data_IF_237389901241
#
_entry.id   IF_237389901241
#
_cell.length_a   1.000
_cell.length_b   1.000
_cell.length_c   1.000
_cell.angle_alpha   90.00
_cell.angle_beta   90.00
_cell.angle_gamma   90.00
#
_symmetry.space_group_name_H-M   'P 1'
#
loop_
_entity.id
_entity.type
_entity.pdbx_description
1 polymer ?
#
# COMPACT_ATOMS: atom_id res chain seq x y z
N UNK A 1 9.35 -29.50 -20.87
CA UNK A 1 10.65 -28.30 -20.40
C UNK A 1 9.73 -28.37 -19.04
N UNK A 2 10.20 -28.63 -18.06
CA UNK A 2 9.21 -27.87 -16.50
C UNK A 2 9.62 -26.36 -16.91
N UNK A 3 8.82 -25.54 -16.80
CA UNK A 3 8.90 -24.35 -16.98
C UNK A 3 9.45 -23.85 -15.15
N UNK A 4 10.45 -22.94 -15.19
CA UNK A 4 10.85 -23.65 -13.59
C UNK A 4 10.39 -21.88 -13.42
N UNK A 5 8.84 -21.72 -12.65
CA UNK A 5 8.80 -20.74 -11.69
C UNK A 5 9.63 -19.69 -10.96
N UNK A 6 10.02 -18.56 -11.27
CA UNK A 6 10.52 -17.61 -10.11
C UNK A 6 10.07 -17.53 -9.33
N UNK A 7 8.68 -18.00 -8.75
CA UNK A 7 8.53 -17.94 -7.43
C UNK A 7 8.42 -19.11 -6.66
N UNK A 8 9.09 -18.78 -5.55
CA UNK A 8 8.98 -19.92 -4.66
C UNK A 8 7.83 -20.06 -3.82
N UNK A 9 7.04 -19.13 -3.41
CA UNK A 9 5.51 -19.19 -2.77
C UNK A 9 5.42 -17.48 -2.98
N UNK A 10 4.32 -17.66 -4.35
CA UNK A 10 2.94 -16.28 -4.86
C UNK A 10 2.19 -15.98 -3.51
N UNK A 11 2.16 -16.95 -2.69
CA UNK A 11 0.82 -16.48 -1.90
C UNK A 11 1.46 -15.42 -0.64
N UNK A 12 2.59 -15.42 -0.30
CA UNK A 12 3.37 -14.14 -0.01
C UNK A 12 3.29 -12.79 -0.26
N UNK A 13 3.30 -12.74 -1.69
CA UNK A 13 2.87 -11.60 -2.18
C UNK A 13 1.01 -11.27 -2.68
N UNK A 14 0.51 -12.13 -1.81
CA UNK A 14 -1.53 -11.53 -1.86
C UNK A 14 -1.71 -10.54 -0.27
N UNK A 15 -2.58 -9.66 -0.98
CA UNK A 15 -2.60 -8.97 -0.03
C UNK A 15 -3.30 -8.81 1.14
N UNK A 16 -4.22 -9.80 1.53
CA UNK A 16 -3.52 -10.53 2.46
C UNK A 16 -2.82 -11.12 3.38
N UNK A 17 -1.80 -11.68 3.11
CA UNK A 17 -1.13 -12.16 3.30
C UNK A 17 -0.32 -11.54 4.39
N UNK A 18 -0.16 -11.51 6.00
CA UNK A 18 -0.03 -10.87 7.32
C UNK A 18 1.53 -11.42 7.46
N UNK A 19 2.53 -10.82 7.09
CA UNK A 19 4.27 -11.25 8.03
C UNK A 19 3.75 -10.98 9.42
N UNK A 20 4.76 -11.97 9.68
CA UNK A 20 5.30 -12.08 11.49
C UNK A 20 5.70 -10.80 11.91
N UNK A 21 6.50 -10.30 11.30
CA UNK A 21 6.47 -8.56 11.79
C UNK A 21 6.20 -7.53 10.65
N UNK A 22 5.28 -6.31 11.02
CA UNK A 22 5.23 -5.25 10.02
C UNK A 22 6.59 -4.29 10.28
N UNK A 23 7.47 -4.16 9.48
CA UNK A 23 8.49 -3.48 9.19
C UNK A 23 8.15 -2.11 9.24
N UNK A 24 9.17 -1.27 9.93
CA UNK A 24 8.66 0.35 9.95
C UNK A 24 7.71 0.60 11.03
N UNK A 25 7.00 0.12 11.92
CA UNK A 25 5.74 -0.25 12.35
C UNK A 25 6.11 -0.56 13.92
N UNK A 26 7.32 -0.36 14.20
CA UNK A 26 7.67 -0.82 15.65
C UNK A 26 7.60 -0.11 16.69
N UNK A 27 7.53 1.33 16.69
CA UNK A 27 6.41 2.51 17.10
C UNK A 27 5.30 2.48 17.27
N UNK A 28 4.31 2.12 16.56
CA UNK A 28 2.98 2.36 16.46
C UNK A 28 2.47 1.00 16.74
N UNK A 29 3.28 -0.28 17.04
CA UNK A 29 3.51 -1.12 17.36
C UNK A 29 3.54 -1.49 18.90
N UNK A 30 4.17 -0.71 19.90
CA UNK A 30 4.62 -0.46 20.74
C UNK A 30 3.56 0.59 21.31
N UNK A 31 2.98 1.44 20.99
CA UNK A 31 1.80 2.10 21.54
C UNK A 31 0.48 1.75 21.51
N UNK A 32 0.44 0.76 20.58
CA UNK A 32 -0.56 -0.27 20.64
C UNK A 32 -0.90 -1.31 21.90
N UNK A 33 0.58 -1.72 21.71
CA UNK A 33 0.52 -2.44 23.14
C UNK A 33 0.80 -1.53 24.54
N UNK A 34 1.09 -0.76 24.63
CA UNK A 34 1.17 0.09 25.82
C UNK A 34 -0.24 0.71 26.22
N UNK A 35 -1.11 1.34 25.25
CA UNK A 35 -2.92 1.25 25.56
C UNK A 35 -3.39 0.19 25.82
N UNK A 36 -2.87 -1.13 25.37
CA UNK A 36 -3.63 -2.13 26.12
C UNK A 36 -3.32 -2.99 27.17
N UNK A 37 -2.04 -2.28 27.34
CA UNK A 37 -1.32 -3.27 28.79
C UNK A 37 -2.01 -3.97 29.79
N UNK A 38 -3.10 -2.70 29.86
CA UNK A 38 -3.91 -3.29 31.42
C UNK A 38 -4.70 -4.25 31.50
N UNK A 39 -4.36 -5.05 30.08
CA UNK A 39 -5.07 -6.52 29.82
C UNK A 39 -4.52 -7.68 30.18
N UNK A 40 -3.05 -7.65 30.91
CA UNK A 40 -2.40 -8.51 31.03
C UNK A 40 -2.39 -7.93 32.53
N UNK A 41 -2.76 -6.99 33.16
CA UNK A 41 -2.17 -6.52 34.72
C UNK A 41 -4.07 -6.59 35.12
N UNK A 42 -4.59 -5.52 34.92
CA UNK A 42 -6.41 -5.34 35.83
C UNK A 42 -6.98 -5.09 35.18
N UNK A 43 -7.68 -6.42 34.01
CA UNK A 43 -8.32 -6.16 32.57
C UNK A 43 -9.67 -5.62 32.94
N UNK A 44 -10.70 -5.86 34.12
CA UNK A 44 -11.97 -5.61 34.95
C UNK A 44 -11.60 -4.18 35.25
N UNK A 45 -10.73 -3.45 35.07
CA UNK A 45 -11.08 -1.87 35.55
C UNK A 45 -10.79 -1.34 34.89
N UNK A 46 -11.05 -0.89 33.36
CA UNK A 46 -10.98 0.31 32.05
C UNK A 46 -11.05 -0.07 30.99
N UNK A 47 -11.44 0.07 30.24
CA UNK A 47 -11.85 -0.04 28.71
C UNK A 47 -10.79 1.19 27.47
N UNK A 48 -10.38 0.63 26.44
CA UNK A 48 -9.67 1.89 25.53
C UNK A 48 -10.60 1.84 24.58
N UNK A 49 -9.87 3.34 23.89
CA UNK A 49 -10.62 3.48 22.71
C UNK A 49 -8.94 4.41 21.84
N UNK A 50 -9.02 3.24 20.72
CA UNK A 50 -7.40 3.78 20.11
C UNK A 50 -8.12 3.80 18.67
N UNK A 51 -7.80 5.16 17.88
CA UNK A 51 -8.28 5.54 16.62
C UNK A 51 -7.02 5.24 15.75
N UNK A 52 -6.78 4.00 15.17
CA UNK A 52 -5.95 4.39 14.03
C UNK A 52 -6.49 4.96 12.23
N UNK A 53 -5.38 5.97 12.31
CA UNK A 53 -5.35 6.46 11.32
C UNK A 53 -3.84 6.45 10.12
N UNK A 54 -4.31 6.61 9.03
CA UNK A 54 -3.39 6.65 8.17
C UNK A 54 -4.00 6.99 6.17
N UNK A 55 -3.07 6.78 5.51
CA UNK A 55 -3.64 7.13 3.99
C UNK A 55 -4.01 5.28 3.30
N UNK A 56 -4.05 4.77 2.52
CA UNK A 56 -4.12 3.86 1.74
C UNK A 56 -2.76 2.91 2.17
N UNK A 57 -2.64 1.71 2.42
CA UNK A 57 -1.18 1.19 1.58
C UNK A 57 -0.13 1.51 3.18
N UNK A 58 -0.77 2.46 4.01
CA UNK A 58 0.06 2.91 4.91
C UNK A 58 0.00 1.46 6.36
N UNK A 59 -0.22 0.50 6.05
CA UNK A 59 -0.48 -0.96 7.14
C UNK A 59 -1.47 -0.96 8.36
N UNK A 60 -2.25 -0.03 8.29
CA UNK A 60 -3.26 0.14 9.19
C UNK A 60 -4.02 -1.29 9.61
N UNK A 61 -4.35 -1.89 8.40
CA UNK A 61 -4.92 -3.29 8.89
C UNK A 61 -3.97 -3.99 9.39
N UNK A 62 -2.68 -4.32 8.51
CA UNK A 62 -2.03 -5.39 9.13
C UNK A 62 -1.04 -5.02 10.56
N UNK A 63 -1.29 -3.44 10.80
CA UNK A 63 -0.31 -3.31 12.30
C UNK A 63 -1.17 -4.10 13.26
N UNK A 64 -2.63 -3.52 13.03
CA UNK A 64 -3.86 -4.00 13.79
C UNK A 64 -4.22 -5.63 14.41
N UNK A 65 -3.86 -6.33 13.03
CA UNK A 65 -4.32 -7.57 12.89
C UNK A 65 -2.74 -8.46 13.29
N UNK A 66 -1.80 -7.77 13.28
CA UNK A 66 -0.30 -8.17 14.11
C UNK A 66 -0.74 -8.21 15.48
N UNK A 67 -0.37 -6.84 16.27
CA UNK A 67 -1.27 -6.75 17.57
C UNK A 67 -1.82 -7.56 17.76
N UNK A 68 -2.99 -8.00 17.31
CA UNK A 68 -4.33 -8.63 17.91
C UNK A 68 -3.68 -10.18 18.21
N UNK A 69 -2.75 -10.63 17.07
CA UNK A 69 -2.35 -12.01 17.49
C UNK A 69 -1.00 -11.51 18.99
N UNK A 70 -0.54 -10.77 18.78
CA UNK A 70 0.59 -10.82 19.87
C UNK A 70 0.21 -10.16 21.22
N UNK A 71 -0.82 -9.87 20.97
CA UNK A 71 -1.56 -9.07 22.44
C UNK A 71 -2.45 -10.49 22.69
N UNK A 72 -2.98 -11.64 21.95
CA UNK A 72 -3.69 -12.81 22.57
C UNK A 72 -3.24 -13.80 23.28
N UNK A 73 -1.07 -13.63 22.62
CA UNK A 73 -0.64 -14.52 23.31
C UNK A 73 -0.42 -13.71 24.35
N UNK A 74 0.12 -12.54 24.74
CA UNK A 74 0.18 -12.06 25.74
C UNK A 74 -0.29 -12.36 27.03
N UNK A 75 -2.00 -11.97 26.56
CA UNK A 75 -3.18 -11.88 27.69
C UNK A 75 -3.23 -13.47 28.04
N UNK A 76 -3.34 -14.55 26.77
CA UNK A 76 -3.59 -15.83 27.53
C UNK A 76 -1.96 -16.36 28.39
N UNK A 77 -1.22 -15.90 28.24
CA UNK A 77 -0.33 -16.59 29.31
C UNK A 77 -0.61 -16.11 30.73
N UNK A 78 -0.81 -14.91 31.22
CA UNK A 78 -1.82 -14.49 32.10
C UNK A 78 -3.03 -15.42 32.97
N UNK A 79 -3.50 -16.35 32.00
CA UNK A 79 -4.44 -17.06 32.57
C UNK A 79 -5.53 -16.33 31.98
N UNK A 80 -5.65 -15.03 31.42
CA UNK A 80 -7.09 -14.36 31.36
C UNK A 80 -7.70 -14.81 30.13
N UNK A 81 -9.14 -15.00 29.86
CA UNK A 81 -9.53 -15.46 28.41
C UNK A 81 -9.82 -13.98 27.97
N UNK A 82 -9.38 -13.95 26.95
CA UNK A 82 -9.43 -12.68 25.46
C UNK A 82 -9.46 -13.06 24.29
N UNK A 83 -10.18 -12.69 23.52
CA UNK A 83 -10.43 -12.44 21.92
C UNK A 83 -10.21 -11.08 21.29
N UNK A 84 -9.46 -11.04 20.09
CA UNK A 84 -9.06 -9.95 19.22
C UNK A 84 -10.54 -10.64 18.32
N UNK A 85 -10.85 -9.55 17.84
CA UNK A 85 -12.28 -9.27 16.74
C UNK A 85 -12.00 -8.23 15.80
N UNK A 86 -11.55 -8.38 14.45
CA UNK A 86 -11.56 -7.59 13.29
C UNK A 86 -12.60 -7.85 12.49
N UNK A 87 -13.34 -6.46 12.45
CA UNK A 87 -14.79 -6.44 11.20
C UNK A 87 -14.37 -5.06 10.55
N UNK A 88 -14.34 -5.52 9.09
CA UNK A 88 -14.55 -4.62 8.35
C UNK A 88 -15.81 -3.65 8.01
N UNK A 89 -16.05 -3.06 8.31
CA UNK A 89 -17.10 -2.20 8.16
C UNK A 89 -17.88 -1.92 6.90
N UNK A 90 -17.09 -1.73 6.19
CA UNK A 90 -17.66 -1.56 4.84
C UNK A 90 -18.28 -2.94 4.54
N UNK A 91 -17.60 -3.77 4.52
CA UNK A 91 -18.45 -5.54 3.97
C UNK A 91 -19.72 -5.55 4.33
N UNK A 92 -19.97 -4.56 5.80
CA UNK A 92 -21.42 -4.94 6.29
C UNK A 92 -22.26 -3.18 5.98
N UNK A 93 -21.55 -2.84 4.76
CA UNK A 93 -22.30 -1.38 4.24
C UNK A 93 -22.18 -0.43 5.75
N UNK A 94 -21.51 -0.83 6.65
CA UNK A 94 -21.47 0.41 7.66
C UNK A 94 -22.97 0.66 8.89
N UNK A 95 -23.50 -1.08 8.54
CA UNK A 95 -24.51 -0.82 9.45
C UNK A 95 -24.20 -1.85 10.54
N UNK A 96 -24.15 -0.94 11.47
CA UNK A 96 -24.09 -1.57 13.14
C UNK A 96 -24.39 -2.42 13.62
N UNK A 97 -25.85 -2.90 13.46
CA UNK A 97 -26.90 -4.13 13.43
C UNK A 97 -25.77 -5.65 13.14
N UNK A 98 -25.66 -4.91 11.89
CA UNK A 98 -24.59 -6.48 11.03
C UNK A 98 -23.64 -6.37 11.95
N UNK A 99 -22.68 -5.31 12.20
CA UNK A 99 -20.90 -5.73 12.52
C UNK A 99 -21.41 -5.91 13.92
N UNK A 100 -21.94 -5.71 14.99
CA UNK A 100 -22.35 -6.56 15.66
C UNK A 100 -22.80 -8.22 16.05
N UNK A 101 -24.01 -8.41 15.28
CA UNK A 101 -24.20 -9.37 14.87
C UNK A 101 -22.98 -10.84 14.59
N UNK A 102 -21.94 -9.93 13.64
CA UNK A 102 -20.76 -10.51 13.17
C UNK A 102 -20.06 -10.91 14.67
N UNK A 103 -19.78 -9.28 15.66
CA UNK A 103 -18.73 -10.08 16.72
C UNK A 103 -19.49 -10.82 17.43
N UNK A 104 -20.95 -11.45 17.77
CA UNK A 104 -21.96 -12.17 18.42
C UNK A 104 -21.54 -13.27 18.02
N UNK A 105 -21.48 -13.95 16.60
CA UNK A 105 -21.15 -14.74 15.97
C UNK A 105 -19.86 -15.66 16.23
N UNK A 106 -18.74 -14.83 16.74
CA UNK A 106 -17.55 -15.95 16.86
C UNK A 106 -17.48 -16.34 18.27
N UNK A 107 -18.69 -16.08 19.02
CA UNK A 107 -19.17 -17.08 20.37
C UNK A 107 -20.38 -17.81 19.77
N UNK A 108 -21.44 -17.28 19.32
CA UNK A 108 -22.55 -18.22 19.29
C UNK A 108 -22.80 -18.46 17.70
N UNK A 109 -22.17 -19.78 16.88
CA UNK A 109 -22.17 -19.00 15.29
C UNK A 109 -23.69 -19.64 14.96
N UNK A 110 -24.60 -19.88 15.33
CA UNK A 110 -26.21 -20.14 15.34
C UNK A 110 -26.91 -18.72 15.58
N UNK A 111 -26.53 -17.38 16.48
CA UNK A 111 -27.04 -16.44 16.80
C UNK A 111 -27.80 -16.09 15.79
N UNK A 112 -29.21 -16.00 15.17
CA UNK A 112 -30.09 -15.43 14.51
C UNK A 112 -29.93 -14.27 13.79
N UNK A 113 -29.94 -14.23 12.69
CA UNK A 113 -29.38 -13.30 11.87
C UNK A 113 -30.53 -12.28 11.73
N UNK A 114 -31.66 -12.10 12.59
CA UNK A 114 -33.03 -10.96 12.40
C UNK A 114 -33.48 -11.37 13.51
N UNK A 115 -34.70 -10.17 13.38
CA UNK A 115 -35.73 -10.15 14.57
C UNK A 115 -34.77 -9.73 16.01
N UNK A 116 -33.63 -9.04 15.58
CA UNK A 116 -32.88 -8.28 16.73
C UNK A 116 -32.89 -6.46 16.35
N UNK A 117 -32.94 -5.74 17.12
CA UNK A 117 -32.27 -4.35 17.04
C UNK A 117 -30.90 -4.24 17.82
N UNK A 118 -30.41 -3.07 17.12
CA UNK A 118 -28.83 -2.87 17.42
C UNK A 118 -28.62 -3.09 19.12
N UNK A 119 -29.68 -2.53 20.30
CA UNK A 119 -29.37 -2.30 21.30
C UNK A 119 -29.47 -3.64 22.15
N UNK A 120 -30.39 -4.84 21.28
CA UNK A 120 -30.60 -6.11 21.68
C UNK A 120 -29.48 -6.62 21.52
N UNK A 121 -28.92 -6.86 20.32
CA UNK A 121 -27.57 -7.37 19.93
C UNK A 121 -26.45 -7.18 20.59
N UNK A 122 -26.17 -5.75 21.29
CA UNK A 122 -25.29 -5.13 21.92
C UNK A 122 -25.45 -5.94 23.32
N UNK A 123 -26.71 -5.72 23.91
CA UNK A 123 -26.77 -6.28 25.49
C UNK A 123 -26.77 -7.57 25.13
N UNK A 124 -27.09 -8.51 24.33
CA UNK A 124 -26.85 -10.01 24.33
C UNK A 124 -25.23 -10.34 24.27
N UNK A 125 -24.11 -9.61 23.25
CA UNK A 125 -23.18 -9.43 23.35
C UNK A 125 -22.21 -9.16 24.58
N UNK A 126 -22.36 -7.84 25.27
CA UNK A 126 -21.98 -7.76 26.85
C UNK A 126 -22.91 -8.46 27.87
N UNK A 127 -23.53 -9.93 27.79
CA UNK A 127 -23.91 -10.58 28.51
C UNK A 127 -23.32 -11.74 28.38
N UNK A 128 -22.97 -12.35 27.14
CA UNK A 128 -21.71 -12.86 26.76
C UNK A 128 -20.43 -13.15 26.77
N UNK A 129 -19.86 -12.01 26.89
CA UNK A 129 -18.71 -11.46 27.51
C UNK A 129 -18.99 -11.92 28.96
N UNK A 130 -19.67 -11.74 29.73
CA UNK A 130 -19.82 -11.79 31.18
C UNK A 130 -19.99 -13.14 31.59
N UNK A 131 -20.64 -13.80 30.74
CA UNK A 131 -21.29 -15.44 31.40
C UNK A 131 -20.01 -15.92 31.01
N UNK A 132 -19.50 -15.53 29.94
CA UNK A 132 -17.99 -16.46 29.69
C UNK A 132 -16.36 -15.95 30.27
N UNK A 133 -16.71 -14.54 31.18
CA UNK A 133 -15.60 -14.31 31.64
C UNK A 133 -14.29 -13.83 30.67
N UNK A 134 -15.07 -13.26 29.29
CA UNK A 134 -13.90 -12.81 28.26
C UNK A 134 -13.55 -11.79 28.24
N UNK A 135 -12.44 -11.16 28.02
CA UNK A 135 -12.23 -9.39 27.66
C UNK A 135 -11.59 -9.29 25.93
N UNK A 136 -12.33 -8.44 25.42
CA UNK A 136 -12.53 -8.57 24.00
C UNK A 136 -12.00 -7.36 23.68
N UNK A 137 -11.22 -7.02 22.44
CA UNK A 137 -10.81 -6.25 21.50
C UNK A 137 -11.50 -6.00 20.48
N UNK A 138 -12.59 -5.10 19.82
CA UNK A 138 -12.95 -5.10 18.83
C UNK A 138 -12.69 -4.28 18.44
N UNK A 139 -11.81 -4.71 16.96
CA UNK A 139 -11.55 -3.97 16.34
C UNK A 139 -12.65 -3.67 15.11
N UNK A 140 -12.51 -2.53 14.59
CA UNK A 140 -13.57 -1.99 13.34
C UNK A 140 -13.03 -1.12 12.42
N UNK A 141 -12.71 -1.87 11.55
CA UNK A 141 -11.81 -1.55 10.15
C UNK A 141 -12.69 -0.97 8.66
N UNK A 142 -12.25 0.41 8.20
CA UNK A 142 -13.10 1.29 7.56
C UNK A 142 -14.06 1.71 8.13
N UNK A 143 -13.76 2.52 9.37
CA UNK A 143 -15.03 2.94 10.24
C UNK A 143 -15.41 4.32 9.93
N UNK A 144 -15.05 4.73 8.48
CA UNK A 144 -16.07 5.84 7.99
C UNK A 144 -16.89 5.39 7.69
N UNK A 145 -16.91 4.03 6.95
CA UNK A 145 -18.07 3.71 6.53
C UNK A 145 -19.25 3.53 7.47
N UNK A 146 -19.00 3.17 8.67
CA UNK A 146 -19.72 3.30 9.54
C UNK A 146 -20.36 4.76 10.39
N UNK A 147 -19.77 5.49 10.29
CA UNK A 147 -19.30 7.48 10.38
C UNK A 147 -20.34 7.39 9.36
N UNK A 148 -20.04 7.47 8.26
CA UNK A 148 -20.91 7.98 7.22
C UNK A 148 -23.12 7.73 6.85
N UNK A 149 -22.90 5.97 7.71
CA UNK A 149 -24.35 5.61 7.74
C UNK A 149 -25.13 5.79 8.73
N UNK A 150 -24.86 6.01 9.87
CA UNK A 150 -25.02 5.79 11.00
C UNK A 150 -24.70 7.06 12.00
N UNK A 151 -24.03 8.05 11.71
CA UNK A 151 -23.50 9.20 12.03
C UNK A 151 -23.46 9.04 13.96
N UNK A 152 -23.31 10.14 14.82
CA UNK A 152 -22.93 10.10 15.96
C UNK A 152 -23.49 8.99 16.92
N UNK A 153 -24.95 8.38 16.50
CA UNK A 153 -25.38 7.41 17.52
C UNK A 153 -24.97 5.82 17.17
N UNK A 154 -24.15 5.74 16.07
CA UNK A 154 -23.27 4.50 15.92
C UNK A 154 -22.26 4.72 17.21
N UNK A 155 -21.37 6.04 17.41
CA UNK A 155 -20.04 6.21 17.73
C UNK A 155 -20.79 6.36 19.72
N UNK A 156 -21.96 6.69 20.34
CA UNK A 156 -22.09 6.51 21.13
C UNK A 156 -22.93 5.37 22.03
N UNK A 157 -23.23 4.48 21.09
CA UNK A 157 -23.61 3.26 21.42
C UNK A 157 -22.28 2.28 21.88
N UNK A 158 -21.34 2.31 21.13
CA UNK A 158 -20.21 1.53 20.73
C UNK A 158 -18.81 2.43 22.20
N UNK A 159 -19.34 3.91 22.54
CA UNK A 159 -18.52 4.07 23.04
C UNK A 159 -18.87 4.71 24.81
N UNK A 160 -20.03 4.66 25.38
CA UNK A 160 -20.98 4.60 26.07
C UNK A 160 -21.52 3.76 26.75
N UNK A 161 -20.61 1.98 26.54
CA UNK A 161 -21.56 0.88 26.90
C UNK A 161 -21.68 0.97 28.30
N UNK A 162 -20.85 1.40 28.99
CA UNK A 162 -20.34 1.30 30.49
C UNK A 162 -21.12 2.63 31.73
N UNK A 163 -21.66 3.92 30.83
CA UNK A 163 -21.99 5.20 31.43
C UNK A 163 -22.96 4.83 32.63
N UNK A 164 -23.78 3.60 32.10
CA UNK A 164 -25.17 3.22 33.37
C UNK A 164 -25.01 2.27 34.05
N UNK A 165 -23.57 1.37 33.84
CA UNK A 165 -23.40 0.03 34.25
C UNK A 165 -21.67 0.29 35.12
N UNK A 166 -21.79 1.31 35.58
CA UNK A 166 -20.01 1.72 36.59
C UNK A 166 -19.72 0.18 37.41
N UNK A 167 -20.96 -0.32 37.88
CA UNK A 167 -19.88 -1.48 39.05
C UNK A 167 -19.73 -2.47 38.21
N UNK A 168 -20.36 -2.82 36.92
CA UNK A 168 -19.96 -4.47 35.61
C UNK A 168 -18.15 -3.93 35.10
N UNK A 169 -17.79 -5.21 35.12
CA UNK A 169 -16.40 -4.97 34.52
C UNK A 169 -16.36 -4.85 33.32
N UNK A 170 -15.60 -3.77 32.91
CA UNK A 170 -15.55 -3.31 31.60
C UNK A 170 -15.06 -4.29 30.72
N UNK A 171 -15.47 -5.38 29.71
CA UNK A 171 -15.32 -6.40 29.25
C UNK A 171 -14.51 -6.11 27.68
N UNK A 172 -15.04 -5.16 26.83
CA UNK A 172 -15.01 -4.93 25.71
C UNK A 172 -14.00 -3.77 25.26
N UNK A 173 -13.17 -3.46 24.37
CA UNK A 173 -12.22 -2.42 24.46
C UNK A 173 -12.22 -2.28 22.47
N UNK A 174 -12.06 -0.92 22.47
CA UNK A 174 -12.65 -0.66 21.10
C UNK A 174 -10.95 -0.04 20.17
N UNK A 175 -10.52 -0.47 19.12
CA UNK A 175 -9.85 -0.17 18.09
C UNK A 175 -10.40 0.64 16.67
N UNK A 176 -10.97 1.39 16.60
CA UNK A 176 -11.72 2.46 15.33
C UNK A 176 -10.19 2.29 14.20
N UNK A 177 -10.36 2.12 12.82
CA UNK A 177 -9.27 2.02 11.77
C UNK A 177 -10.33 2.62 10.45
N UNK A 178 -9.63 3.96 10.08
CA UNK A 178 -9.94 4.66 9.15
C UNK A 178 -8.86 5.26 8.46
N UNK A 179 -9.09 5.88 7.37
CA UNK A 179 -8.33 6.56 6.23
C UNK A 179 -7.30 8.10 7.20
N UNK A 180 -8.56 8.85 7.82
CA UNK A 180 -7.96 10.56 8.17
C UNK A 180 -9.05 10.70 9.40
N UNK A 181 -9.12 11.80 9.14
CA UNK A 181 -10.00 12.79 10.61
C UNK A 181 -11.11 13.21 10.18
N UNK A 182 -11.01 13.76 8.61
CA UNK A 182 -12.24 13.74 8.15
C UNK A 182 -13.74 13.61 8.26
N UNK A 183 -13.99 11.76 8.46
CA UNK A 183 -15.17 11.44 8.79
C UNK A 183 -15.81 12.20 10.46
N UNK A 184 -14.74 12.42 10.63
CA UNK A 184 -15.16 12.46 12.01
C UNK A 184 -15.95 14.10 12.33
N UNK A 185 -15.97 14.86 11.47
CA UNK A 185 -16.26 16.22 11.34
C UNK A 185 -17.63 16.00 11.55
N UNK A 186 -18.60 15.48 11.06
CA UNK A 186 -19.85 15.35 11.13
C UNK A 186 -20.55 14.55 12.05
N UNK A 187 -19.48 14.47 13.04
CA UNK A 187 -20.03 13.65 14.42
C UNK A 187 -20.00 15.46 15.29
N UNK A 188 -20.99 15.10 16.23
CA UNK A 188 -21.17 16.30 17.40
C UNK A 188 -19.61 16.10 18.63
N UNK A 189 -19.39 17.11 18.88
CA UNK A 189 -18.79 17.24 19.47
C UNK A 189 -17.87 16.71 20.48
N UNK A 190 -18.96 15.64 21.13
CA UNK A 190 -18.89 15.00 22.78
C UNK A 190 -18.27 13.58 21.77
N UNK A 191 -18.96 12.87 20.36
CA UNK A 191 -18.35 11.77 19.68
C UNK A 191 -16.85 12.19 19.19
N UNK A 192 -16.91 13.53 18.90
CA UNK A 192 -15.46 13.63 18.07
C UNK A 192 -14.59 13.53 19.49
N UNK A 193 -14.81 14.19 20.78
CA UNK A 193 -13.98 14.19 22.02
C UNK A 193 -13.71 12.83 22.64
N UNK A 194 -14.42 11.98 22.34
CA UNK A 194 -14.48 10.66 23.05
C UNK A 194 -13.47 9.82 22.25
N UNK A 195 -13.45 9.94 20.43
CA UNK A 195 -12.68 9.19 19.92
C UNK A 195 -11.24 10.27 19.57
N UNK A 196 -11.09 10.97 20.09
CA UNK A 196 -9.83 11.17 19.62
C UNK A 196 -8.92 11.42 20.64
N UNK A 197 -9.03 11.23 21.84
CA UNK A 197 -8.32 11.05 23.05
C UNK A 197 -6.93 10.26 22.62
N UNK A 198 -7.28 8.74 21.67
CA UNK A 198 -6.08 8.24 21.67
C UNK A 198 -5.81 7.80 20.62
N UNK A 199 -5.41 9.07 19.73
CA UNK A 199 -4.49 8.54 18.02
C UNK A 199 -3.33 7.87 18.03
N UNK A 200 -3.54 6.82 16.96
CA UNK A 200 -2.28 6.44 16.52
C UNK A 200 -2.26 6.91 14.98
N UNK A 201 -1.31 7.66 14.75
CA UNK A 201 -1.41 8.37 13.12
C UNK A 201 0.17 7.18 12.22
N UNK A 202 -0.28 6.59 11.43
CA UNK A 202 0.62 6.23 10.35
C UNK A 202 0.91 7.01 9.31
N UNK A 203 1.93 7.47 8.99
CA UNK A 203 2.78 7.97 7.89
C UNK A 203 2.90 6.91 6.83
N UNK A 204 2.85 7.74 5.65
CA UNK A 204 3.29 7.36 4.06
C UNK A 204 4.26 6.71 4.41
N UNK A 205 4.65 5.78 3.89
CA UNK A 205 5.96 5.06 3.27
C UNK A 205 6.77 6.05 2.40
N UNK A 206 8.23 6.08 2.92
CA UNK A 206 9.50 6.85 2.43
C UNK A 206 10.16 5.44 1.46
N UNK A 207 10.79 6.14 0.59
CA UNK A 207 11.76 4.82 -0.27
C UNK A 207 12.17 4.04 0.13
N UNK A 208 12.88 4.15 1.67
CA UNK A 208 14.05 2.92 2.15
C UNK A 208 12.98 1.75 2.81
N UNK A 209 11.89 2.27 3.94
CA UNK A 209 11.06 1.41 3.97
C UNK A 209 10.41 0.66 3.05
N UNK A 210 9.87 1.22 1.99
CA UNK A 210 9.13 0.11 0.65
C UNK A 210 10.31 -0.37 0.57
N UNK A 211 11.91 -0.35 0.30
CA UNK A 211 12.86 -1.28 -0.34
C UNK A 211 13.01 -2.12 0.69
N UNK A 212 12.88 -2.25 2.16
CA UNK A 212 12.53 -3.05 3.32
C UNK A 212 11.67 -4.04 2.76
N UNK A 213 10.56 -3.98 2.85
CA UNK A 213 9.28 -4.33 2.53
C UNK A 213 9.58 -5.07 1.40
N UNK A 214 9.65 -5.02 0.44
CA UNK A 214 9.61 -5.68 -0.66
C UNK A 214 11.02 -6.71 -0.52
N UNK A 215 12.02 -6.16 -0.36
CA UNK A 215 12.97 -7.13 0.25
C UNK A 215 12.91 -8.42 1.10
N UNK A 216 11.90 -7.77 1.81
CA UNK A 216 10.94 -8.98 3.08
C UNK A 216 10.38 -10.20 2.20
N UNK A 217 9.46 -9.95 1.58
CA UNK A 217 8.60 -10.22 0.19
C UNK A 217 9.57 -10.88 -1.02
N UNK A 218 10.39 -10.27 -1.23
CA UNK A 218 11.02 -11.28 -1.99
C UNK A 218 12.04 -12.57 -1.56
N UNK A 219 12.68 -12.38 -0.45
CA UNK A 219 12.98 -13.48 0.00
C UNK A 219 11.83 -14.72 0.58
N UNK A 220 10.69 -14.69 0.32
CA UNK A 220 9.97 -15.22 1.12
C UNK A 220 9.29 -15.60 -0.08
N UNK A 221 8.71 -14.94 -1.34
CA UNK A 221 8.08 -15.30 -2.31
C UNK A 221 8.83 -16.05 -3.91
N UNK A 222 10.28 -15.48 -3.67
CA UNK A 222 11.01 -16.12 -4.91
C UNK A 222 11.90 -17.00 -4.69
N UNK A 223 12.30 -17.35 -5.57
CA UNK A 223 13.33 -18.02 -5.82
C UNK A 223 15.00 -17.19 -5.80
N UNK A 224 16.16 -17.39 -5.29
CA UNK A 224 17.48 -16.48 -5.17
C UNK A 224 17.84 -16.36 -6.26
N UNK A 225 18.17 -14.63 -6.45
CA UNK A 225 18.80 -14.09 -7.60
C UNK A 225 17.97 -13.86 -8.51
N UNK A 226 16.51 -14.21 -8.10
CA UNK A 226 15.38 -13.71 -9.42
C UNK A 226 14.77 -12.50 -9.80
N UNK A 227 15.16 -12.11 -8.46
CA UNK A 227 14.80 -10.18 -8.64
C UNK A 227 15.85 -9.23 -7.89
N UNK A 228 16.34 -8.62 -9.12
CA UNK A 228 17.56 -7.88 -8.98
C UNK A 228 17.05 -6.73 -8.11
N UNK A 229 18.54 -5.58 -7.40
CA UNK A 229 18.17 -4.83 -6.32
C UNK A 229 17.19 -3.27 -7.62
N UNK A 230 17.96 -3.38 -8.81
CA UNK A 230 17.71 -2.27 -9.18
C UNK A 230 15.81 -2.48 -9.56
N UNK A 231 15.61 -3.66 -9.70
CA UNK A 231 14.08 -4.00 -9.65
C UNK A 231 13.30 -3.66 -8.60
N UNK A 232 13.71 -3.79 -7.66
CA UNK A 232 13.64 -3.74 -6.26
C UNK A 232 13.49 -1.77 -5.45
N UNK A 233 14.30 -1.21 -6.49
CA UNK A 233 14.32 -0.10 -6.06
C UNK A 233 13.50 0.85 -7.04
N UNK A 234 13.38 0.42 -8.17
CA UNK A 234 12.28 1.07 -9.12
C UNK A 234 10.68 1.00 -8.86
N UNK A 235 10.42 -0.11 -8.40
CA UNK A 235 9.39 -0.60 -7.79
C UNK A 235 9.39 0.51 -6.87
N UNK A 236 10.11 0.63 -5.67
CA UNK A 236 9.60 1.43 -4.34
C UNK A 236 9.75 2.96 -4.83
N UNK A 237 10.58 3.46 -5.85
CA UNK A 237 10.28 4.51 -6.56
C UNK A 237 9.50 4.98 -6.65
N UNK A 238 8.60 3.95 -7.67
CA UNK A 238 7.63 4.41 -8.57
C UNK A 238 5.84 4.24 -7.51
N UNK A 239 6.06 3.32 -6.24
CA UNK A 239 5.24 3.11 -5.25
C UNK A 239 5.37 4.40 -4.37
N UNK A 240 6.44 5.22 -4.04
CA UNK A 240 7.02 6.65 -3.50
C UNK A 240 5.80 7.60 -4.08
N UNK A 241 5.95 7.53 -5.42
CA UNK A 241 4.93 8.86 -6.28
C UNK A 241 3.68 8.26 -6.23
N UNK A 242 3.47 7.02 -5.78
CA UNK A 242 1.83 6.45 -5.47
C UNK A 242 1.58 6.70 -4.11
N UNK A 243 1.96 8.15 -3.63
CA UNK A 243 1.66 8.28 -1.99
C UNK A 243 2.31 7.22 -1.09
N UNK A 244 3.18 6.56 -1.27
CA UNK A 244 4.07 5.69 -0.16
C UNK A 244 3.27 4.21 0.09
N UNK A 245 2.60 3.60 -0.88
CA UNK A 245 1.65 3.06 -0.80
C UNK A 245 2.36 1.53 -1.08
N UNK A 246 2.65 0.95 0.29
CA UNK A 246 3.19 -0.13 0.18
C UNK A 246 1.93 -1.64 -0.22
N UNK A 247 0.61 -1.47 -0.66
CA UNK A 247 0.35 -2.60 -0.73
C UNK A 247 0.03 -2.16 -3.03
N UNK A 248 0.59 -1.36 -3.25
CA UNK A 248 0.71 -0.58 -4.95
C UNK A 248 2.31 -1.44 -4.69
N UNK A 249 2.91 -1.40 -4.19
CA UNK A 249 4.43 -1.97 -4.22
C UNK A 249 4.53 -3.48 -4.14
N UNK A 250 3.95 -4.27 -3.66
CA UNK A 250 4.07 -5.79 -3.41
C UNK A 250 2.62 -6.21 -4.75
N UNK A 251 1.82 -5.19 -5.24
CA UNK A 251 1.20 -5.42 -6.03
C UNK A 251 1.74 -5.60 -7.23
N UNK A 252 2.87 -4.42 -8.04
CA UNK A 252 3.74 -4.44 -8.52
C UNK A 252 4.59 -5.16 -8.89
N UNK A 253 5.38 -5.55 -7.78
CA UNK A 253 6.13 -6.89 -7.69
C UNK A 253 5.71 -8.27 -8.33
N UNK A 254 4.92 -8.15 -7.71
CA UNK A 254 3.72 -10.25 -8.38
C UNK A 254 3.49 -9.56 -9.47
N UNK A 255 3.43 -8.35 -10.25
CA UNK A 255 2.81 -8.68 -11.57
C UNK A 255 3.82 -8.69 -12.43
N UNK A 256 5.02 -7.64 -12.09
CA UNK A 256 6.14 -8.09 -12.74
C UNK A 256 6.72 -9.62 -12.81
N UNK A 257 6.57 -10.43 -11.77
CA UNK A 257 6.77 -11.38 -11.78
C UNK A 257 5.89 -12.06 -12.38
N UNK A 258 4.54 -11.79 -12.81
CA UNK A 258 3.80 -12.87 -13.38
C UNK A 258 4.12 -12.43 -15.19
N UNK A 259 4.75 -11.35 -15.25
CA UNK A 259 5.08 -11.36 -16.61
C UNK A 259 6.36 -11.68 -17.34
N UNK A 260 7.49 -11.95 -15.74
CA UNK A 260 8.57 -12.49 -16.18
C UNK A 260 8.27 -13.73 -16.61
N UNK A 261 7.73 -14.46 -15.97
CA UNK A 261 6.92 -15.88 -15.63
C UNK A 261 6.17 -16.17 -17.28
N UNK A 262 5.70 -15.41 -17.67
CA UNK A 262 4.71 -15.09 -18.62
C UNK A 262 5.57 -15.47 -19.97
N UNK A 263 6.90 -15.14 -19.88
CA UNK A 263 8.31 -15.02 -20.91
C UNK A 263 9.13 -15.75 -21.15
N UNK A 264 9.00 -16.61 -19.82
CA UNK A 264 10.01 -17.78 -19.66
C UNK A 264 11.41 -16.82 -19.15
N UNK A 265 11.23 -15.54 -18.42
CA UNK A 265 12.62 -15.43 -18.25
C UNK A 265 13.26 -15.68 -16.78
N UNK A 266 14.35 -15.79 -16.97
CA UNK A 266 15.05 -16.77 -15.21
C UNK A 266 15.05 -15.37 -13.92
N UNK A 267 14.50 -13.87 -14.83
CA UNK A 267 14.45 -13.08 -13.76
C UNK A 267 13.96 -11.98 -14.41
N UNK A 268 13.22 -11.32 -13.06
CA UNK A 268 12.85 -10.08 -13.50
C UNK A 268 13.27 -8.62 -14.41
N UNK A 269 13.21 -8.46 -15.17
CA UNK A 269 13.42 -7.35 -15.75
C UNK A 269 13.00 -6.25 -15.70
N UNK A 270 13.34 -4.71 -15.49
CA UNK A 270 12.92 -3.50 -15.44
C UNK A 270 11.50 -3.19 -16.33
N UNK A 271 11.92 -3.80 -17.48
CA UNK A 271 10.82 -3.50 -18.47
C UNK A 271 9.51 -4.12 -18.06
N UNK A 272 9.58 -5.87 -17.58
CA UNK A 272 8.50 -6.12 -16.57
C UNK A 272 7.70 -5.19 -15.91
N UNK A 273 8.72 -4.60 -15.04
CA UNK A 273 7.73 -3.21 -13.95
C UNK A 273 7.47 -2.11 -15.01
N UNK A 274 7.46 -2.19 -16.23
CA UNK A 274 7.10 -0.98 -16.86
C UNK A 274 5.74 -1.43 -17.62
N UNK A 275 5.81 -2.27 -17.99
CA UNK A 275 4.87 -3.40 -18.55
C UNK A 275 3.96 -3.57 -17.43
N UNK A 276 4.09 -3.58 -15.86
CA UNK A 276 2.81 -3.96 -15.20
C UNK A 276 2.19 -2.78 -14.68
N UNK A 277 2.87 -1.41 -14.79
CA UNK A 277 3.06 -0.49 -13.98
C UNK A 277 1.64 0.10 -15.25
N UNK A 278 1.83 0.43 -16.47
CA UNK A 278 1.11 0.31 -17.65
C UNK A 278 -0.18 -0.48 -17.10
N UNK A 279 -0.38 -1.33 -17.34
CA UNK A 279 -1.40 -1.77 -16.97
C UNK A 279 -2.30 -1.31 -15.66
N UNK A 280 -1.81 -1.13 -14.98
CA UNK A 280 -2.66 -0.36 -13.72
C UNK A 280 -2.79 0.97 -13.68
N UNK A 281 -1.97 1.51 -14.52
CA UNK A 281 -1.96 3.23 -14.62
C UNK A 281 -1.85 3.57 -15.62
N UNK A 282 -2.63 3.67 -16.73
CA UNK A 282 -3.04 4.34 -17.93
C UNK A 282 -2.00 5.13 -17.94
N UNK A 283 -1.28 5.06 -18.84
CA UNK A 283 0.46 6.26 -18.69
C UNK A 283 0.20 6.84 -20.61
N UNK A 284 0.38 8.31 -20.16
CA UNK A 284 0.47 8.90 -21.34
C UNK A 284 -0.63 8.98 -22.60
N UNK A 285 -1.21 10.24 -22.61
CA UNK A 285 -2.31 10.45 -23.70
C UNK A 285 -1.28 10.56 -24.76
N UNK A 286 -1.77 10.01 -25.84
CA UNK A 286 -0.99 10.16 -27.10
C UNK A 286 -1.13 11.75 -27.59
N UNK A 287 -2.04 12.37 -27.05
CA UNK A 287 -1.67 14.10 -27.31
C UNK A 287 -0.32 14.81 -26.44
N UNK A 288 0.30 14.16 -25.44
CA UNK A 288 1.38 14.69 -25.11
C UNK A 288 2.48 14.48 -25.98
N UNK A 289 2.74 13.61 -26.68
CA UNK A 289 3.46 13.21 -27.48
C UNK A 289 3.83 13.95 -28.91
N UNK A 290 2.22 14.13 -29.01
CA UNK A 290 1.74 15.21 -30.38
C UNK A 290 2.44 16.59 -30.11
N UNK A 291 2.60 17.04 -29.15
CA UNK A 291 3.18 18.46 -28.47
C UNK A 291 4.29 18.50 -28.86
N UNK A 292 5.37 17.52 -29.11
CA UNK A 292 6.82 17.82 -29.07
C UNK A 292 7.25 17.95 -30.01
N UNK A 293 8.64 18.71 -30.46
CA UNK A 293 9.09 18.86 -31.66
C UNK A 293 9.55 17.60 -32.06
N UNK A 294 10.84 17.88 -33.79
CA UNK A 294 10.93 16.32 -33.66
C UNK A 294 12.25 16.10 -33.17
N UNK A 295 13.53 16.86 -32.39
CA UNK A 295 14.60 16.28 -31.57
C UNK A 295 14.09 15.69 -30.68
N UNK A 296 13.13 15.96 -29.86
CA UNK A 296 12.45 16.40 -28.41
C UNK A 296 11.71 14.61 -28.76
N UNK A 297 11.15 13.85 -30.12
CA UNK A 297 10.53 12.93 -30.38
C UNK A 297 11.58 11.78 -30.36
N UNK A 298 13.00 12.43 -31.24
CA UNK A 298 14.26 11.49 -31.36
C UNK A 298 15.13 11.06 -30.14
N UNK A 299 14.92 12.46 -29.29
CA UNK A 299 15.42 12.34 -28.06
C UNK A 299 14.80 11.03 -26.71
N UNK A 300 13.72 10.86 -27.51
CA UNK A 300 12.68 9.82 -26.48
C UNK A 300 12.95 8.65 -26.96
N UNK A 301 13.33 8.57 -28.20
CA UNK A 301 13.69 7.51 -29.07
C UNK A 301 14.68 6.79 -28.65
N UNK A 302 15.48 7.75 -28.76
CA UNK A 302 17.07 7.42 -28.18
C UNK A 302 16.75 6.50 -26.72
N UNK A 303 15.88 7.35 -25.95
CA UNK A 303 15.78 6.64 -24.19
C UNK A 303 14.98 4.79 -24.68
N UNK A 304 13.75 5.14 -25.60
CA UNK A 304 13.00 3.72 -25.52
C UNK A 304 14.22 2.65 -26.38
N UNK A 305 14.95 3.37 -27.02
CA UNK A 305 16.21 2.16 -27.85
C UNK A 305 16.75 1.60 -26.85
N UNK A 306 17.37 2.84 -25.71
CA UNK A 306 18.67 2.56 -24.84
C UNK A 306 17.57 1.22 -23.45
N UNK A 307 16.45 1.60 -23.23
CA UNK A 307 16.01 0.62 -22.46
C UNK A 307 15.40 -0.55 -22.66
N UNK A 308 15.51 -0.69 -24.27
CA UNK A 308 14.63 -1.67 -25.09
C UNK A 308 16.10 -2.78 -25.40
N UNK A 309 17.28 -2.25 -25.18
CA UNK A 309 18.19 -3.23 -25.52
C UNK A 309 19.21 -3.86 -23.99
N UNK A 310 19.29 -2.77 -23.40
CA UNK A 310 20.23 -2.63 -22.19
C UNK A 310 19.44 -3.30 -21.11
N UNK A 311 18.05 -3.76 -20.93
CA UNK A 311 17.55 -4.24 -19.71
C UNK A 311 17.74 -3.70 -18.49
N UNK A 312 18.24 -2.61 -18.40
CA UNK A 312 18.58 -1.67 -17.19
C UNK A 312 17.48 -0.98 -16.33
N UNK A 313 17.45 -0.50 -15.25
CA UNK A 313 16.34 0.18 -15.07
C UNK A 313 16.92 2.10 -14.78
N UNK A 314 18.06 2.16 -15.30
CA UNK A 314 18.42 3.82 -15.22
C UNK A 314 19.80 3.70 -16.41
N UNK A 315 20.08 5.52 -16.92
CA UNK A 315 21.05 5.23 -17.72
C UNK A 315 21.53 7.03 -17.21
N UNK A 316 22.28 6.96 -18.43
CA UNK A 316 22.94 8.40 -17.94
C UNK A 316 22.44 9.24 -19.47
N UNK A 317 22.42 10.88 -19.68
CA UNK A 317 22.44 10.96 -20.34
C UNK A 317 23.65 10.87 -21.32
N UNK A 318 24.76 10.89 -20.58
CA UNK A 318 25.91 10.35 -22.14
C UNK A 318 25.43 8.76 -22.99
N UNK A 319 25.13 8.07 -22.37
CA UNK A 319 24.99 6.68 -22.73
C UNK A 319 23.20 6.90 -23.91
N UNK A 320 22.57 8.02 -23.68
CA UNK A 320 21.15 8.19 -24.18
C UNK A 320 22.06 9.10 -25.66
N UNK A 321 22.45 10.11 -25.68
CA UNK A 321 23.41 10.69 -26.84
C UNK A 321 24.21 10.29 -27.43
N UNK A 322 24.91 8.91 -26.96
CA UNK A 322 25.75 8.25 -28.36
C UNK A 322 24.15 7.57 -28.80
N UNK A 323 22.88 7.35 -28.84
CA UNK A 323 22.11 6.48 -29.68
C UNK A 323 21.19 7.69 -29.86
N UNK A 324 21.32 9.00 -29.49
CA UNK A 324 20.34 10.34 -30.16
C UNK A 324 21.15 10.70 -30.80
N UNK A 325 22.74 10.50 -31.51
CA UNK A 325 23.48 11.05 -32.24
C UNK A 325 23.01 9.68 -33.93
N UNK A 326 22.88 8.43 -33.80
CA UNK A 326 22.85 7.58 -34.50
C UNK A 326 21.49 8.42 -34.79
N UNK A 327 20.71 7.72 -34.03
CA UNK A 327 18.88 8.21 -34.58
C UNK A 327 18.86 9.80 -36.02
N UNK A 328 19.59 10.89 -35.07
CA UNK A 328 19.89 11.80 -35.85
C UNK A 328 20.50 11.73 -37.68
N UNK A 329 21.47 10.76 -37.35
CA UNK A 329 21.99 10.22 -38.61
C UNK A 329 21.04 9.78 -39.44
N UNK A 330 20.15 8.60 -38.88
CA UNK A 330 19.07 8.17 -39.87
C UNK A 330 17.98 9.03 -40.67
N UNK A 331 17.89 10.26 -39.79
CA UNK A 331 16.93 10.82 -39.99
C UNK A 331 17.20 12.36 -40.52
N UNK A 332 18.59 12.30 -41.31
CA UNK A 332 19.55 13.36 -41.70
C UNK A 332 19.46 14.95 -41.15
N UNK A 333 19.75 14.56 -39.57
CA UNK A 333 19.40 15.74 -39.14
C UNK A 333 20.78 15.96 -37.80
N UNK A 334 20.65 17.40 -37.83
CA UNK A 334 22.41 17.58 -37.08
C UNK A 334 22.21 17.82 -35.24
N UNK A 335 22.66 16.62 -34.70
CA UNK A 335 22.56 16.11 -33.22
C UNK A 335 23.00 17.82 -32.35
N UNK A 336 22.00 18.13 -31.67
CA UNK A 336 21.92 18.78 -30.47
C UNK A 336 23.06 18.82 -29.42
N UNK A 337 23.16 20.14 -29.04
CA UNK A 337 24.58 20.06 -27.65
C UNK A 337 23.88 19.10 -26.48
N UNK A 338 24.84 18.50 -25.43
CA UNK A 338 24.32 17.87 -24.42
C UNK A 338 23.57 18.83 -23.49
N UNK A 339 23.92 20.45 -23.04
CA UNK A 339 23.24 21.44 -22.72
C UNK A 339 21.72 21.54 -23.25
N UNK A 340 21.40 21.26 -24.56
CA UNK A 340 19.82 21.17 -25.29
C UNK A 340 19.18 20.10 -24.83
N UNK A 341 19.75 19.05 -24.96
CA UNK A 341 19.16 17.58 -24.79
C UNK A 341 18.86 17.43 -22.98
N UNK A 342 19.66 18.48 -22.67
CA UNK A 342 19.51 18.30 -20.73
C UNK A 342 18.11 19.24 -20.57
N UNK A 343 17.85 19.94 -21.36
CA UNK A 343 16.57 20.49 -21.54
C UNK A 343 15.65 20.11 -21.60
N UNK A 344 15.45 19.27 -22.99
CA UNK A 344 14.32 18.16 -23.24
C UNK A 344 13.95 17.26 -22.06
N UNK A 345 15.53 16.55 -21.74
CA UNK A 345 15.21 15.55 -20.41
C UNK A 345 14.64 16.31 -18.99
N UNK A 346 15.00 17.82 -18.69
CA UNK A 346 13.70 18.22 -17.88
C UNK A 346 12.75 18.40 -18.11
N UNK A 347 12.08 18.80 -19.79
CA UNK A 347 10.92 18.88 -19.79
C UNK A 347 10.53 17.78 -19.98
N UNK A 348 10.86 16.38 -20.10
CA UNK A 348 10.33 14.80 -20.27
C UNK A 348 9.64 14.32 -18.92
N UNK A 349 10.69 14.92 -17.60
CA UNK A 349 9.98 15.06 -16.43
C UNK A 349 9.79 15.60 -15.77
N UNK A 350 9.38 16.82 -16.60
CA UNK A 350 7.87 17.90 -16.01
C UNK A 350 7.09 17.23 -16.40
N UNK A 351 6.59 16.87 -17.47
CA UNK A 351 5.06 15.97 -18.11
C UNK A 351 5.36 14.26 -17.71
N UNK A 352 6.55 14.14 -17.01
CA UNK A 352 5.89 12.71 -16.41
C UNK A 352 6.46 11.30 -17.11
N UNK A 353 7.06 12.13 -18.06
CA UNK A 353 7.21 11.08 -18.94
C UNK A 353 8.73 10.23 -18.35
N UNK A 354 9.65 10.90 -18.59
CA UNK A 354 10.98 10.29 -17.61
C UNK A 354 10.86 10.85 -16.34
N UNK A 355 12.15 10.52 -15.19
CA UNK A 355 12.11 10.58 -13.82
C UNK A 355 13.81 10.67 -13.93
N UNK A 356 14.14 11.58 -13.50
CA UNK A 356 15.96 11.97 -13.13
C UNK A 356 16.05 11.90 -11.93
N UNK A 357 17.23 11.83 -11.01
CA UNK A 357 17.43 11.39 -10.20
C UNK A 357 19.30 11.55 -9.68
N UNK A 358 19.50 12.40 -9.06
CA UNK A 358 20.85 12.21 -8.88
C UNK A 358 21.85 11.36 -7.76
N UNK A 359 22.23 10.66 -8.79
CA UNK A 359 23.05 9.34 -8.28
C UNK A 359 24.65 9.26 -8.03
N UNK A 360 25.46 8.26 -7.52
CA UNK A 360 26.88 8.12 -7.60
C UNK A 360 26.86 6.96 -8.84
N UNK A 361 27.45 7.40 -9.78
CA UNK A 361 27.33 6.07 -10.71
C UNK A 361 28.87 5.66 -10.48
N UNK A 362 29.21 4.45 -10.77
CA UNK A 362 30.11 3.27 -9.71
C UNK A 362 31.52 3.80 -10.27
N UNK A 363 31.92 4.20 -10.86
CA UNK A 363 33.00 5.13 -12.04
C UNK A 363 33.19 6.25 -12.31
N UNK A 364 32.59 7.16 -11.97
CA UNK A 364 33.34 9.23 -11.58
C UNK A 364 32.14 9.97 -11.73
N UNK A 365 31.97 10.79 -10.35
CA UNK A 365 30.96 11.83 -10.23
C UNK A 365 29.60 11.27 -9.74
N UNK A 366 29.21 12.72 -9.53
CA UNK A 366 27.63 13.05 -9.38
C UNK A 366 27.56 13.20 -11.30
N UNK A 367 26.69 11.81 -11.17
CA UNK A 367 25.63 11.91 -12.73
C UNK A 367 24.07 12.33 -12.37
N UNK A 368 23.26 12.49 -13.31
CA UNK A 368 22.05 12.34 -12.83
C UNK A 368 21.45 11.18 -13.64
N UNK A 369 20.90 10.03 -13.32
CA UNK A 369 20.28 9.08 -13.57
C UNK A 369 18.85 9.31 -14.58
N UNK A 370 18.67 9.25 -14.98
CA UNK A 370 17.63 8.71 -16.22
C UNK A 370 16.78 7.47 -15.68
N UNK A 371 15.66 7.58 -16.05
CA UNK A 371 14.82 6.38 -16.06
C UNK A 371 13.09 7.03 -16.84
N UNK A 372 12.96 5.54 -17.52
CA UNK A 372 11.52 5.59 -18.16
C UNK A 372 10.75 4.63 -17.00
N UNK A 373 9.84 5.73 -16.10
CA UNK A 373 9.20 5.03 -15.08
C UNK A 373 7.88 3.87 -15.77
N UNK A 374 7.45 4.41 -16.46
CA UNK A 374 5.46 4.31 -16.41
C UNK A 374 5.67 3.58 -17.61
N UNK A 375 6.29 3.60 -18.96
CA UNK A 375 5.94 3.34 -20.20
C UNK A 375 6.71 2.29 -20.53
N UNK A 376 6.32 0.78 -21.21
CA UNK A 376 7.02 0.37 -21.83
C UNK A 376 7.88 0.91 -23.21
N UNK A 377 9.44 0.34 -22.81
CA UNK A 377 10.61 0.90 -24.03
C UNK A 377 10.03 0.43 -25.23
N UNK A 378 9.34 -0.54 -25.74
CA UNK A 378 8.72 -0.86 -26.96
C UNK A 378 7.44 -0.36 -27.64
N UNK A 379 6.32 -0.36 -26.50
CA UNK A 379 5.33 0.78 -26.83
C UNK A 379 6.07 1.81 -27.49
N UNK A 380 6.72 2.41 -26.34
CA UNK A 380 7.09 3.97 -26.38
C UNK A 380 7.87 3.84 -27.86
N UNK A 381 8.30 3.29 -28.44
CA UNK A 381 9.15 2.66 -29.35
C UNK A 381 8.39 2.63 -30.91
N UNK A 382 7.45 1.89 -30.56
CA UNK A 382 6.60 2.16 -31.80
C UNK A 382 5.76 2.97 -31.59
N UNK A 383 5.03 3.95 -30.73
CA UNK A 383 4.13 4.85 -30.99
C UNK A 383 4.70 6.12 -31.68
N UNK A 384 6.06 6.26 -31.42
CA UNK A 384 7.16 7.17 -31.68
C UNK A 384 7.22 6.72 -33.31
N UNK A 385 7.55 5.71 -33.50
CA UNK A 385 7.69 5.70 -34.96
C UNK A 385 6.55 5.76 -36.27
N UNK A 386 5.40 5.46 -35.02
CA UNK A 386 4.04 5.32 -36.27
C UNK A 386 4.03 7.35 -35.99
N UNK A 387 4.40 8.04 -35.39
CA UNK A 387 4.34 9.84 -35.53
C UNK A 387 5.39 9.69 -36.35
N UNK A 388 6.45 9.71 -36.54
CA UNK A 388 7.75 9.93 -37.48
C UNK A 388 6.83 9.34 -39.04
N UNK A 389 6.33 8.50 -39.05
CA UNK A 389 5.47 7.76 -40.66
C UNK A 389 4.56 8.66 -41.10
N UNK A 390 3.69 9.48 -39.97
CA UNK A 390 2.96 10.69 -40.34
C UNK A 390 3.01 11.81 -40.32
N UNK A 391 4.14 12.12 -40.08
CA UNK A 391 4.77 13.56 -40.29
C UNK A 391 5.30 13.55 -41.86
N UNK A 392 6.18 12.44 -42.37
CA UNK A 392 6.51 12.29 -43.53
C UNK A 392 5.67 12.40 -44.63
N UNK A 393 4.54 12.27 -44.50
CA UNK A 393 3.27 12.12 -45.62
C UNK A 393 2.54 13.63 -45.67
#
# INVERSE_FOLDING_TARGET
>A
MSHQSIFKDESKLDINYLPNRILHRDRENRLLMEFFSFLTSCPDRMSQRVLVIGEVGTGKTAICQAFGKNISIEVGKKGTKFRYIHVNCREYRGNLTQILHQAVTVFQQHFPARGYSTGEILNTFLQILEEEQVFVILALDEFDSLIEKEGSDAVYALTRLYETQHEKPQRISFIFIQRNLTPLKVLDDSAQSTLQRNIISLERYTKDPLIDILNDRVKLAFEIATVPEDVVELIAELATTELGNARFAIELLWRSGKYATAQDAERIEPEYVRQAISAIIPTIKRSELCGLGLHEKMLLLAIARFFKENKEAFSTLADIEEIYAVICEEYDEIPYSHTQLWKYIQRFAHIGIVKTKVGSAATRGRSTMISLPTIPAQELEIELYTMFKLERR
#
